data_IF_400689653935
#
_entry.id   IF_400689653935
#
_cell.length_a   1.000
_cell.length_b   1.000
_cell.length_c   1.000
_cell.angle_alpha   90.00
_cell.angle_beta   90.00
_cell.angle_gamma   90.00
#
_symmetry.space_group_name_H-M   'P 1'
#
loop_
_entity.id
_entity.type
_entity.pdbx_description
1 polymer ?
#
# COMPACT_ATOMS: atom_id res chain seq x y z
N UNK A 1 -5.73 19.04 -13.96
CA UNK A 1 -5.00 18.07 -14.41
C UNK A 1 -5.36 16.99 -13.56
N UNK A 2 -5.91 15.45 -14.14
CA UNK A 2 -6.79 14.74 -13.17
C UNK A 2 -5.53 13.67 -12.08
N UNK A 3 -5.20 13.53 -11.19
CA UNK A 3 -4.04 13.09 -10.48
C UNK A 3 -4.18 11.39 -10.68
N UNK A 4 -2.86 11.31 -10.70
CA UNK A 4 -2.91 9.85 -11.47
C UNK A 4 -2.58 8.73 -10.28
N UNK A 5 -2.50 7.66 -10.31
CA UNK A 5 -2.63 6.50 -9.18
C UNK A 5 -0.85 6.19 -9.58
N UNK A 6 -0.11 5.59 -8.91
CA UNK A 6 1.23 5.84 -8.58
C UNK A 6 0.54 3.72 -9.85
N UNK A 7 2.11 3.64 -10.67
CA UNK A 7 1.92 2.87 -11.36
C UNK A 7 1.89 1.40 -10.62
N UNK A 8 2.13 1.03 -9.49
CA UNK A 8 2.10 -0.15 -8.77
C UNK A 8 1.05 -0.14 -8.39
N UNK A 9 -0.19 0.79 -8.27
CA UNK A 9 -1.25 0.61 -8.30
C UNK A 9 -2.42 0.46 -9.10
N UNK A 10 -2.08 0.44 -10.29
CA UNK A 10 -3.09 0.50 -11.71
C UNK A 10 -3.56 -1.34 -11.26
N UNK A 11 -3.29 -1.99 -11.14
CA UNK A 11 -4.32 -3.79 -11.42
C UNK A 11 -4.42 -3.48 -10.11
N UNK A 12 -4.05 -3.29 -8.95
CA UNK A 12 -4.80 -3.21 -7.81
C UNK A 12 -5.94 -2.45 -7.82
N UNK A 13 -6.20 -0.80 -8.41
CA UNK A 13 -7.21 0.03 -8.07
C UNK A 13 -8.41 -0.79 -8.94
N UNK A 14 -8.03 -1.58 -10.33
CA UNK A 14 -9.05 -2.04 -11.40
C UNK A 14 -9.76 -3.02 -10.36
N UNK A 15 -11.31 -2.47 -10.78
CA UNK A 15 -12.41 -2.74 -10.66
C UNK A 15 -12.43 -4.57 -10.73
N UNK A 16 -12.39 -4.47 -11.79
CA UNK A 16 -12.40 -5.87 -12.69
C UNK A 16 -11.78 -7.01 -12.66
N UNK A 17 -10.34 -6.69 -11.84
CA UNK A 17 -9.79 -8.15 -11.55
C UNK A 17 -10.57 -8.12 -9.84
N UNK A 18 -10.36 -9.31 -9.37
CA UNK A 18 -10.87 -9.61 -7.74
C UNK A 18 -9.61 -9.42 -7.01
N UNK A 19 -10.09 -9.00 -5.24
CA UNK A 19 -8.96 -9.13 -4.58
C UNK A 19 -8.49 -10.46 -4.19
N UNK A 20 -7.23 -10.65 -4.13
CA UNK A 20 -7.13 -11.88 -3.95
C UNK A 20 -7.83 -12.42 -2.11
N UNK A 21 -7.53 -13.89 -2.54
CA UNK A 21 -8.29 -14.54 -1.20
C UNK A 21 -7.59 -14.36 -0.34
N UNK A 22 -7.71 -14.09 0.89
CA UNK A 22 -6.70 -13.73 2.04
C UNK A 22 -6.90 -15.11 2.68
N UNK A 23 -5.56 -15.56 3.15
CA UNK A 23 -5.41 -16.17 4.17
C UNK A 23 -5.64 -15.94 6.19
N UNK A 24 -6.33 -16.20 6.69
CA UNK A 24 -6.42 -15.32 7.85
C UNK A 24 -5.78 -15.54 8.64
N UNK A 25 -4.88 -16.94 8.71
CA UNK A 25 -3.48 -16.84 9.36
C UNK A 25 -2.29 -16.47 9.07
N UNK A 26 -2.65 -15.57 8.25
CA UNK A 26 -0.98 -14.79 7.99
C UNK A 26 -1.39 -13.41 8.05
N UNK A 27 -2.71 -13.14 8.86
CA UNK A 27 -3.13 -11.75 9.24
C UNK A 27 -2.80 -11.49 10.57
N UNK A 28 -2.34 -10.36 11.11
CA UNK A 28 -2.16 -10.08 12.64
C UNK A 28 -3.52 -10.13 13.31
N UNK A 29 -3.63 -10.79 14.39
CA UNK A 29 -5.25 -10.67 15.08
C UNK A 29 -5.87 -9.21 15.15
N UNK A 30 -6.79 -9.30 15.31
CA UNK A 30 -7.55 -7.92 15.03
C UNK A 30 -7.29 -6.98 13.81
N UNK A 31 -6.47 -7.22 12.99
CA UNK A 31 -5.94 -6.44 11.23
C UNK A 31 -7.47 -6.46 10.35
N UNK A 32 -8.27 -6.42 10.07
CA UNK A 32 -9.31 -6.22 8.93
C UNK A 32 -8.41 -5.42 7.65
N UNK A 33 -7.98 -6.33 6.39
CA UNK A 33 -7.52 -6.54 5.03
C UNK A 33 -8.26 -4.95 4.35
N UNK A 34 -9.53 -4.88 4.67
CA UNK A 34 -10.33 -3.87 4.42
C UNK A 34 -9.70 -2.33 3.89
N UNK A 35 -9.57 -2.57 5.71
CA UNK A 35 -8.99 -1.40 6.36
C UNK A 35 -8.07 -1.01 5.51
N UNK A 36 -6.78 -1.65 5.16
CA UNK A 36 -5.52 -1.43 4.10
C UNK A 36 -5.98 -1.25 3.03
N UNK A 37 -7.17 -1.28 2.14
CA UNK A 37 -7.33 -1.43 0.93
C UNK A 37 -8.08 -0.58 0.01
N UNK A 38 -9.17 -0.15 0.85
CA UNK A 38 -10.37 0.84 0.75
C UNK A 38 -10.53 1.93 0.61
N UNK A 39 -9.54 2.61 1.05
CA UNK A 39 -9.68 4.13 0.89
C UNK A 39 -7.91 4.45 0.64
N UNK A 40 -8.55 5.22 -0.54
CA UNK A 40 -7.56 6.09 -1.16
C UNK A 40 -7.34 7.47 -1.29
N UNK A 41 -6.71 8.65 -0.96
CA UNK A 41 -6.64 9.67 -1.41
C UNK A 41 -6.66 10.29 -2.50
N UNK A 42 -8.03 10.36 -3.15
CA UNK A 42 -7.66 10.76 -4.71
C UNK A 42 -6.81 12.37 -4.82
N UNK A 43 -7.10 13.21 -3.98
CA UNK A 43 -6.34 14.81 -3.68
C UNK A 43 -5.33 14.83 -3.70
N UNK A 44 -4.14 13.34 -3.47
CA UNK A 44 -3.22 13.36 -3.46
C UNK A 44 -2.55 12.69 -5.10
N UNK A 45 -1.28 12.79 -5.28
CA UNK A 45 0.02 12.43 -6.37
C UNK A 45 0.04 11.19 -6.08
N UNK A 46 -0.03 10.21 -6.99
CA UNK A 46 0.15 8.85 -6.96
C UNK A 46 -1.21 7.83 -6.37
N UNK A 47 -2.35 9.10 -5.57
CA UNK A 47 -3.45 7.75 -4.78
C UNK A 47 -2.62 7.58 -3.63
N UNK A 48 -2.76 8.03 -2.39
CA UNK A 48 -1.85 7.29 -1.15
C UNK A 48 -3.15 7.47 -0.01
N UNK A 49 -2.72 5.43 0.34
CA UNK A 49 -4.11 5.16 1.41
C UNK A 49 -3.86 6.57 2.57
N UNK A 50 -5.67 6.39 2.76
CA UNK A 50 -6.02 7.66 3.97
C UNK A 50 -5.06 7.11 5.22
N UNK A 51 -4.84 6.05 5.44
CA UNK A 51 -4.52 5.73 6.31
C UNK A 51 -3.21 6.15 6.75
N UNK A 52 -1.92 6.29 5.60
CA UNK A 52 -0.89 6.42 5.29
C UNK A 52 -0.71 7.85 5.78
N UNK A 53 0.09 7.62 6.62
CA UNK A 53 0.86 9.20 7.88
C UNK A 53 0.93 10.23 7.50
N UNK A 54 0.56 11.32 7.79
CA UNK A 54 0.71 12.93 7.67
C UNK A 54 1.62 13.10 8.17
N UNK A 55 2.33 12.51 9.34
CA UNK A 55 3.41 12.88 9.95
C UNK A 55 4.39 12.46 10.33
N UNK A 56 5.76 12.87 10.17
CA UNK A 56 6.90 11.91 10.88
C UNK A 56 6.93 11.71 12.60
N UNK A 57 6.40 10.69 13.26
CA UNK A 57 6.38 10.29 14.54
C UNK A 57 7.69 10.89 15.28
N UNK A 58 9.18 10.65 14.30
CA UNK A 58 10.03 11.28 15.09
C UNK A 58 10.26 12.67 15.05
N UNK A 59 10.17 13.39 13.97
CA UNK A 59 10.21 15.46 14.23
C UNK A 59 9.44 15.31 14.16
N UNK A 60 7.86 15.34 14.86
CA UNK A 60 6.57 15.61 14.05
C UNK A 60 6.37 16.20 13.48
N UNK A 61 7.18 16.64 12.25
CA UNK A 61 6.73 17.51 11.01
C UNK A 61 5.67 17.13 10.19
N UNK A 62 4.94 17.66 9.35
CA UNK A 62 4.02 17.47 8.81
C UNK A 62 4.15 16.63 7.47
N UNK A 63 4.01 15.97 6.21
CA UNK A 63 4.47 15.53 5.27
C UNK A 63 3.25 16.27 4.52
N UNK A 64 4.06 17.24 3.08
CA UNK A 64 3.58 17.43 2.52
C UNK A 64 2.34 16.80 1.55
N UNK A 65 1.53 16.49 0.65
CA UNK A 65 1.50 15.48 -0.52
C UNK A 65 2.40 14.61 -1.36
N UNK A 66 3.19 15.74 -1.80
CA UNK A 66 4.07 15.17 -2.36
C UNK A 66 5.05 14.65 -1.72
N UNK A 67 5.43 14.78 -0.38
CA UNK A 67 6.75 13.90 -0.03
C UNK A 67 5.90 12.76 0.76
N UNK A 68 4.58 13.14 0.87
CA UNK A 68 3.55 12.06 1.57
C UNK A 68 3.59 10.78 0.06
N UNK A 69 3.47 10.94 -0.93
CA UNK A 69 3.64 10.24 -2.26
C UNK A 69 4.52 9.65 -2.35
N UNK A 70 5.78 9.98 -2.19
CA UNK A 70 6.98 9.95 -2.63
C UNK A 70 7.41 8.76 -1.45
N UNK A 71 7.28 9.01 0.16
CA UNK A 71 7.33 7.70 1.07
C UNK A 71 6.42 6.82 0.77
N UNK A 72 4.92 6.69 0.41
CA UNK A 72 4.39 5.84 0.56
C UNK A 72 4.92 5.24 -1.09
N UNK A 73 5.09 5.72 -2.05
CA UNK A 73 5.88 4.96 -2.97
C UNK A 73 6.76 4.01 -2.82
N UNK A 74 8.11 4.77 -1.86
CA UNK A 74 9.49 3.66 -1.51
C UNK A 74 9.27 2.91 -0.80
N UNK A 75 8.05 3.24 0.41
CA UNK A 75 7.80 2.16 1.33
C UNK A 75 6.90 0.86 0.49
N UNK A 76 6.22 1.19 -0.55
CA UNK A 76 5.41 0.04 -1.20
C UNK A 76 6.75 -0.69 -2.10
N UNK A 77 7.08 -0.05 -2.52
CA UNK A 77 8.99 -0.64 -3.57
C UNK A 77 9.24 -1.45 -2.54
N UNK A 78 9.53 -0.91 -1.55
CA UNK A 78 10.95 -1.87 0.17
C UNK A 78 10.07 -3.29 -0.07
N UNK A 79 8.84 -3.29 0.46
CA UNK A 79 7.50 -4.24 1.01
C UNK A 79 8.01 -5.40 -0.38
N UNK A 80 7.65 -5.37 -1.70
CA UNK A 80 7.66 -5.91 -3.02
C UNK A 80 9.08 -6.45 -3.45
N UNK A 81 10.60 -5.21 -3.28
CA UNK A 81 11.14 -6.13 -3.28
C UNK A 81 11.94 -7.18 -1.94
N UNK A 82 11.17 -6.95 -0.78
CA UNK A 82 11.60 -7.75 -0.04
C UNK A 82 10.40 -9.52 -0.07
N UNK A 83 9.40 -9.30 -0.54
CA UNK A 83 8.86 -10.18 -1.27
C UNK A 83 9.07 -11.18 -2.33
N UNK A 84 10.52 -10.68 -2.72
CA UNK A 84 11.20 -10.72 -3.91
C UNK A 84 9.99 -10.44 -5.35
N UNK A 85 8.79 -9.85 -5.26
CA UNK A 85 7.25 -9.36 -6.34
C UNK A 85 7.78 -8.22 -7.17
N UNK A 86 9.23 -7.67 -6.34
CA UNK A 86 10.16 -6.45 -7.79
C UNK A 86 11.01 -7.05 -8.98
N UNK A 87 10.61 -6.58 -10.20
CA UNK A 87 9.68 -5.81 -10.58
C UNK A 87 8.17 -6.62 -10.85
N UNK A 88 7.62 -6.28 -10.72
CA UNK A 88 5.70 -6.88 -10.69
C UNK A 88 5.55 -7.77 -12.21
N UNK A 89 5.91 -8.95 -12.24
CA UNK A 89 5.90 -9.74 -12.71
C UNK A 89 4.72 -10.96 -12.92
N UNK A 90 4.04 -11.10 -14.14
CA UNK A 90 3.10 -11.82 -14.22
C UNK A 90 1.64 -11.26 -14.54
N UNK A 91 0.66 -12.08 -14.53
CA UNK A 91 -0.65 -11.74 -14.77
C UNK A 91 -1.57 -10.33 -13.93
N UNK A 92 -2.35 -9.86 -14.59
CA UNK A 92 -2.78 -8.82 -13.43
C UNK A 92 -3.48 -9.16 -12.28
N UNK A 93 -4.12 -10.24 -12.23
CA UNK A 93 -4.27 -11.01 -11.00
C UNK A 93 -3.10 -11.30 -10.04
N UNK A 94 -2.20 -11.65 -10.76
CA UNK A 94 -0.74 -12.02 -9.80
C UNK A 94 0.12 -10.62 -9.22
N UNK A 95 -0.05 -9.59 -9.93
CA UNK A 95 0.06 -8.05 -9.65
C UNK A 95 -0.43 -7.51 -8.50
N UNK A 96 -2.20 -7.78 -8.82
CA UNK A 96 -2.75 -7.03 -7.97
C UNK A 96 -2.70 -7.86 -6.15
N UNK A 97 -2.45 -8.99 -6.31
CA UNK A 97 -2.19 -10.26 -5.21
C UNK A 97 -0.76 -9.93 -4.78
N UNK A 98 0.29 -9.34 -5.38
CA UNK A 98 1.37 -8.42 -4.66
C UNK A 98 1.33 -7.46 -3.98
N UNK A 99 0.92 -6.60 -4.58
CA UNK A 99 -0.06 -5.27 -4.24
C UNK A 99 -0.63 -4.88 -2.95
N UNK A 100 -1.72 -6.17 -3.22
CA UNK A 100 -2.21 -6.20 -2.08
C UNK A 100 -2.11 -6.78 -0.56
N UNK A 101 -0.86 -7.68 -0.67
CA UNK A 101 -0.35 -8.02 0.27
C UNK A 101 0.64 -6.90 0.78
N UNK A 102 1.38 -6.64 -0.19
CA UNK A 102 2.52 -5.38 0.09
C UNK A 102 1.92 -4.38 0.84
N UNK A 103 0.36 -3.97 0.42
CA UNK A 103 -0.60 -2.69 1.10
C UNK A 103 -0.33 -3.11 2.71
N UNK A 104 -1.38 -4.55 2.61
CA UNK A 104 -1.56 -5.13 4.09
C UNK A 104 -0.30 -4.89 4.78
N UNK A 105 1.08 -5.61 4.84
CA UNK A 105 2.39 -5.17 5.47
C UNK A 105 2.48 -4.25 6.01
N UNK A 106 2.15 -2.82 4.52
CA UNK A 106 2.79 -1.62 4.92
C UNK A 106 1.86 -1.41 5.79
N UNK A 107 0.28 -1.47 6.09
CA UNK A 107 -0.67 -0.76 6.64
C UNK A 107 -0.64 -1.33 8.69
N UNK A 108 0.21 -2.55 8.90
CA UNK A 108 0.63 -3.33 10.27
C UNK A 108 1.92 -2.68 10.55
N UNK A 109 2.95 -2.29 9.38
CA UNK A 109 4.19 -1.75 9.83
C UNK A 109 3.71 -0.10 10.56
N UNK A 110 3.01 0.48 9.30
CA UNK A 110 2.27 1.95 10.49
C UNK A 110 1.22 1.93 11.35
N UNK A 111 1.30 0.93 11.96
CA UNK A 111 0.39 0.33 13.16
C UNK A 111 1.19 -0.05 14.18
N UNK A 112 2.59 -0.25 13.87
CA UNK A 112 3.25 -0.98 14.93
C UNK A 112 3.09 -2.67 14.99
N UNK A 113 1.89 -3.08 14.00
CA UNK A 113 1.59 -4.87 14.18
C UNK A 113 2.23 -5.62 13.69
N UNK A 114 3.27 -5.27 12.99
CA UNK A 114 4.02 -6.00 12.30
C UNK A 114 5.37 -5.09 12.20
N UNK A 115 6.93 -6.10 11.87
CA UNK A 115 7.83 -5.65 12.11
C UNK A 115 8.21 -5.07 10.71
N UNK A 116 8.46 -3.74 10.45
CA UNK A 116 9.36 -3.28 9.01
C UNK A 116 10.17 -4.48 8.53
N UNK A 117 9.69 -5.18 7.39
CA UNK A 117 10.65 -5.87 6.36
C UNK A 117 11.55 -5.14 5.41
#
# INVERSE_FOLDING_TARGET
>A
MVRKPNPLLIEFLDKDIPLPAIHWGTVPPGVNPADAWEMYDETVEGWVPVWFPTIDRRTGSSYDEFERAVLFNDSLERILKAMNRWPLWGSPTQKKSAVAFALLQLFCETRALCPRV
#
